data_IF_251118233111
#
_entry.id   IF_251118233111
#
_cell.length_a   1.000
_cell.length_b   1.000
_cell.length_c   1.000
_cell.angle_alpha   90.00
_cell.angle_beta   90.00
_cell.angle_gamma   90.00
#
_symmetry.space_group_name_H-M   'P 1'
#
loop_
_entity.id
_entity.type
_entity.pdbx_description
1 polymer ?
#
# COMPACT_ATOMS: atom_id res chain seq x y z
N UNK A 1 -1.76 -13.37 27.95
CA UNK A 1 -1.93 -11.98 27.98
C UNK A 1 -1.11 -11.13 27.11
N UNK A 2 -1.88 -10.01 26.44
CA UNK A 2 -0.84 -8.90 26.03
C UNK A 2 0.32 -8.50 26.59
N UNK A 3 1.04 -7.57 26.54
CA UNK A 3 2.10 -6.89 27.36
C UNK A 3 2.78 -6.11 25.74
N UNK A 4 3.02 -5.37 26.26
CA UNK A 4 3.58 -4.31 25.41
C UNK A 4 5.04 -4.45 25.53
N UNK A 5 6.16 -4.67 24.29
CA UNK A 5 7.43 -5.15 24.71
C UNK A 5 8.18 -3.96 24.50
N UNK A 6 9.43 -4.07 25.23
CA UNK A 6 10.37 -2.82 24.66
C UNK A 6 11.75 -3.65 24.27
N UNK A 7 12.58 -2.80 23.87
CA UNK A 7 14.14 -3.37 23.76
C UNK A 7 14.58 -4.55 24.72
N UNK A 8 14.73 -4.73 25.89
CA UNK A 8 15.01 -5.92 26.80
C UNK A 8 13.92 -7.11 26.60
N UNK A 9 12.64 -6.54 26.71
CA UNK A 9 11.86 -8.23 26.57
C UNK A 9 11.53 -8.85 25.69
N UNK A 10 11.54 -7.49 24.36
CA UNK A 10 11.61 -8.46 23.08
C UNK A 10 12.75 -9.45 23.03
N UNK A 11 13.99 -9.33 23.28
CA UNK A 11 15.40 -10.04 23.35
C UNK A 11 14.74 -11.53 23.76
N UNK A 12 14.58 -10.94 25.14
CA UNK A 12 13.73 -12.80 25.94
C UNK A 12 12.47 -13.32 25.26
N UNK A 13 11.44 -12.29 24.41
CA UNK A 13 10.75 -12.68 24.00
C UNK A 13 10.89 -13.89 23.05
N UNK A 14 11.93 -13.29 21.83
CA UNK A 14 12.27 -13.92 21.06
C UNK A 14 13.25 -15.35 21.44
N UNK A 15 14.07 -14.91 22.41
CA UNK A 15 14.81 -16.39 23.09
C UNK A 15 13.78 -17.58 23.13
N UNK A 16 12.58 -17.24 23.92
CA UNK A 16 12.12 -18.16 24.29
C UNK A 16 11.31 -19.20 23.41
N UNK A 17 11.82 -18.13 21.83
CA UNK A 17 11.19 -19.34 20.77
C UNK A 17 11.74 -20.12 19.79
N UNK A 18 11.77 -21.26 19.93
CA UNK A 18 12.84 -21.83 18.80
C UNK A 18 12.87 -21.51 17.30
N UNK A 19 11.62 -21.56 16.83
CA UNK A 19 11.71 -20.87 15.70
C UNK A 19 12.23 -19.81 15.34
N UNK A 20 12.80 -18.43 15.89
CA UNK A 20 12.90 -17.28 15.85
C UNK A 20 14.56 -17.38 16.34
N UNK A 21 14.75 -17.86 17.51
CA UNK A 21 16.18 -18.52 17.47
C UNK A 21 17.04 -18.59 16.17
N UNK A 22 16.60 -19.68 15.20
CA UNK A 22 17.37 -19.75 14.16
C UNK A 22 17.38 -18.61 13.46
N UNK A 23 17.04 -17.76 13.46
CA UNK A 23 17.28 -16.07 12.96
C UNK A 23 18.11 -15.17 13.34
N UNK A 24 18.51 -15.27 14.43
CA UNK A 24 18.90 -14.43 15.26
C UNK A 24 20.26 -14.84 16.83
N UNK A 25 20.03 -16.47 16.47
CA UNK A 25 20.62 -16.70 17.32
C UNK A 25 20.80 -17.42 18.56
N UNK A 26 21.77 -18.55 19.24
CA UNK A 26 20.80 -19.33 20.51
C UNK A 26 20.34 -18.53 21.83
N UNK A 27 19.55 -19.22 22.39
CA UNK A 27 19.35 -18.21 23.48
C UNK A 27 19.99 -18.00 24.28
N UNK A 28 21.07 -18.59 24.35
CA UNK A 28 21.99 -18.23 25.92
C UNK A 28 22.55 -17.16 25.39
N UNK A 29 22.71 -16.91 24.02
CA UNK A 29 23.81 -15.61 23.05
C UNK A 29 22.72 -14.27 23.38
N UNK A 30 21.27 -14.36 24.25
CA UNK A 30 20.33 -13.14 24.08
C UNK A 30 21.22 -12.16 24.43
N UNK A 31 22.30 -12.17 25.75
CA UNK A 31 23.22 -10.67 26.06
C UNK A 31 23.50 -10.31 25.21
N UNK A 32 24.36 -10.67 24.04
CA UNK A 32 25.14 -10.44 22.58
C UNK A 32 23.64 -9.76 21.92
N UNK A 33 22.98 -9.89 22.33
CA UNK A 33 21.66 -9.04 20.81
C UNK A 33 21.61 -8.03 20.89
N UNK A 34 21.98 -7.10 19.85
CA UNK A 34 21.56 -5.76 20.03
C UNK A 34 19.94 -5.42 19.45
N UNK A 35 19.63 -4.76 19.99
CA UNK A 35 17.86 -4.25 19.67
C UNK A 35 17.70 -3.02 19.67
N UNK A 36 16.77 -2.54 18.78
CA UNK A 36 17.05 -0.98 18.32
C UNK A 36 15.66 -1.17 17.51
N UNK A 37 14.41 -0.22 18.32
CA UNK A 37 12.83 0.46 17.97
C UNK A 37 13.33 1.06 16.82
N UNK A 38 12.68 1.32 16.12
CA UNK A 38 13.44 1.61 14.76
C UNK A 38 11.62 2.38 13.96
N UNK A 39 10.22 2.36 14.65
CA UNK A 39 9.20 2.60 14.12
C UNK A 39 9.31 4.08 13.97
N UNK A 40 9.14 4.56 12.70
CA UNK A 40 8.98 6.07 12.23
C UNK A 40 7.50 5.96 11.94
N UNK A 41 6.57 4.82 11.82
CA UNK A 41 5.25 4.83 11.20
C UNK A 41 4.69 5.25 12.29
N UNK A 42 3.13 5.29 11.56
CA UNK A 42 2.34 6.11 12.83
C UNK A 42 1.78 5.34 13.79
N UNK A 43 1.29 4.20 13.59
CA UNK A 43 0.62 3.24 14.78
C UNK A 43 0.80 2.06 15.26
N UNK A 44 2.81 1.47 14.85
CA UNK A 44 3.02 0.29 15.41
C UNK A 44 4.65 0.66 16.03
N UNK A 45 4.54 -0.40 17.16
CA UNK A 45 6.28 -0.62 17.52
C UNK A 45 7.17 -1.40 16.57
N UNK A 46 8.43 -1.52 16.41
CA UNK A 46 8.90 -1.86 14.74
C UNK A 46 10.55 -2.24 15.84
N UNK A 47 10.65 -3.11 16.03
CA UNK A 47 12.19 -3.47 16.78
C UNK A 47 13.12 -4.33 15.48
N UNK A 48 14.27 -3.72 15.25
CA UNK A 48 15.25 -4.88 14.98
C UNK A 48 16.26 -5.17 15.58
N UNK A 49 15.91 -6.73 15.77
CA UNK A 49 16.98 -7.71 16.30
C UNK A 49 18.14 -8.26 15.20
N UNK A 50 19.26 -8.03 16.34
CA UNK A 50 20.72 -8.53 15.33
C UNK A 50 21.17 -9.49 16.82
N UNK A 51 21.85 -10.39 15.90
CA UNK A 51 22.44 -11.19 16.94
C UNK A 51 23.66 -12.28 16.04
N UNK A 52 24.28 -13.23 16.38
CA UNK A 52 25.45 -13.86 15.98
C UNK A 52 25.05 -14.54 14.62
N UNK A 53 23.90 -15.36 15.06
CA UNK A 53 23.55 -15.51 13.34
C UNK A 53 22.59 -14.86 12.44
N UNK A 54 22.38 -13.36 12.69
CA UNK A 54 21.56 -13.13 11.69
C UNK A 54 20.92 -11.91 12.40
N UNK A 55 19.61 -11.34 12.03
CA UNK A 55 18.25 -10.36 11.99
C UNK A 55 17.28 -10.62 11.75
N UNK A 56 16.26 -10.23 12.48
CA UNK A 56 14.49 -10.22 12.34
C UNK A 56 14.27 -8.97 13.19
N UNK A 57 13.01 -8.64 11.84
CA UNK A 57 12.10 -7.76 12.17
C UNK A 57 11.14 -8.26 13.12
N UNK A 58 10.77 -7.22 14.09
CA UNK A 58 9.52 -7.56 15.12
C UNK A 58 8.21 -6.47 15.27
N UNK A 59 7.45 -6.47 14.50
CA UNK A 59 6.31 -5.67 14.88
C UNK A 59 5.30 -5.62 15.54
N UNK A 60 4.79 -5.07 16.79
CA UNK A 60 4.19 -5.54 17.75
C UNK A 60 2.62 -4.07 17.64
N UNK A 61 1.92 -4.40 17.25
CA UNK A 61 0.14 -3.49 17.91
C UNK A 61 0.07 -3.27 18.65
N UNK A 62 0.18 -1.90 19.55
CA UNK A 62 -0.45 -1.00 20.92
C UNK A 62 -2.43 -1.35 20.49
N UNK A 63 -2.83 -0.79 21.47
CA UNK A 63 -4.25 -1.02 21.47
C UNK A 63 -4.26 0.68 21.64
N UNK A 64 -3.78 1.07 20.48
CA UNK A 64 -4.04 3.00 20.04
C UNK A 64 -3.15 3.19 18.91
N UNK A 65 -3.13 4.12 18.61
CA UNK A 65 -2.09 4.74 17.05
C UNK A 65 -1.36 5.06 18.13
N UNK A 66 0.07 4.77 17.62
CA UNK A 66 1.28 5.56 18.22
C UNK A 66 1.22 7.16 18.58
N UNK A 67 1.44 7.60 17.18
CA UNK A 67 1.69 9.08 17.00
C UNK A 67 0.68 9.91 17.85
N UNK A 68 -0.79 9.14 17.80
CA UNK A 68 -1.34 10.01 18.95
C UNK A 68 -1.26 9.75 20.08
N UNK A 69 -1.33 8.56 20.45
CA UNK A 69 -1.00 8.01 21.91
C UNK A 69 -2.81 7.34 22.49
N UNK A 70 -2.86 7.17 23.65
CA UNK A 70 -4.07 6.23 24.07
C UNK A 70 -5.52 7.01 24.01
N UNK A 71 -5.32 8.35 23.55
CA UNK A 71 -6.09 9.16 23.43
C UNK A 71 -7.16 8.79 22.16
N UNK A 72 -6.46 7.99 20.99
CA UNK A 72 -7.04 7.48 20.14
C UNK A 72 -7.04 5.74 19.73
N UNK A 73 -7.67 4.89 20.28
CA UNK A 73 -7.80 3.99 20.44
C UNK A 73 -7.90 2.86 18.91
N UNK A 74 -7.07 2.05 19.28
CA UNK A 74 -6.76 1.18 17.55
C UNK A 74 -6.89 -0.80 17.88
N UNK A 75 -7.75 -1.12 17.35
CA UNK A 75 -8.09 -2.88 16.95
C UNK A 75 -6.66 -3.38 17.22
N UNK A 76 -5.94 -4.19 18.21
CA UNK A 76 -4.88 -4.75 17.62
C UNK A 76 -4.83 -6.39 16.64
N UNK A 77 -6.68 -6.32 16.14
CA UNK A 77 -6.71 -7.41 15.42
C UNK A 77 -5.95 -6.89 13.65
N UNK A 78 -5.88 -5.65 13.89
CA UNK A 78 -5.29 -5.28 12.55
C UNK A 78 -3.58 -5.78 12.18
N UNK A 79 -3.32 -6.44 13.50
CA UNK A 79 -1.94 -7.29 13.09
C UNK A 79 -1.94 -8.60 12.71
N UNK A 80 -3.37 -9.66 12.65
CA UNK A 80 -4.42 -10.76 12.10
C UNK A 80 -4.22 -10.37 10.88
N UNK A 81 -4.41 -9.15 10.35
CA UNK A 81 -4.80 -8.78 8.77
C UNK A 81 -3.47 -8.42 8.02
N UNK A 82 -2.85 -7.85 9.18
CA UNK A 82 -1.34 -7.71 8.20
C UNK A 82 -0.81 -9.23 7.77
N UNK A 83 -0.60 -9.87 9.43
CA UNK A 83 0.14 -11.84 8.84
C UNK A 83 -0.84 -12.32 7.63
N UNK A 84 -1.84 -12.16 7.68
CA UNK A 84 -2.47 -12.86 6.71
C UNK A 84 -2.39 -12.36 5.18
N UNK A 85 -2.22 -10.96 5.34
CA UNK A 85 -2.25 -10.12 3.99
C UNK A 85 -0.82 -10.35 3.46
N UNK A 86 0.40 -10.78 4.25
CA UNK A 86 1.12 -10.83 3.77
C UNK A 86 1.76 -11.98 3.65
N UNK A 87 0.88 -12.88 4.45
CA UNK A 87 1.09 -14.61 3.64
C UNK A 87 0.61 -14.57 2.51
N UNK A 88 -0.74 -14.22 2.11
CA UNK A 88 -1.77 -14.43 0.62
C UNK A 88 -0.95 -13.72 -0.17
N UNK A 89 -0.08 -12.29 -0.14
CA UNK A 89 1.06 -11.80 -0.96
C UNK A 89 2.36 -12.49 -1.54
N UNK A 90 2.67 -13.30 -0.55
CA UNK A 90 3.89 -14.09 -0.80
C UNK A 90 4.05 -15.11 -1.77
N UNK A 91 2.31 -15.73 -1.54
CA UNK A 91 2.30 -16.74 -2.00
C UNK A 91 2.29 -16.70 -3.79
N UNK A 92 2.06 -15.21 -4.14
CA UNK A 92 1.93 -14.79 -5.18
C UNK A 92 3.11 -14.05 -5.90
N UNK A 93 4.06 -13.34 -4.88
CA UNK A 93 5.23 -12.26 -5.35
C UNK A 93 6.11 -12.43 -4.29
N UNK A 94 6.42 -13.70 -3.88
CA UNK A 94 7.47 -13.97 -2.70
C UNK A 94 8.27 -12.83 -2.75
N UNK A 95 9.07 -12.35 -3.93
CA UNK A 95 9.68 -11.45 -4.07
C UNK A 95 10.15 -9.75 -3.51
N UNK A 96 8.87 -9.63 -3.62
CA UNK A 96 8.13 -8.30 -3.38
C UNK A 96 7.74 -8.24 -1.94
N UNK A 97 7.73 -9.39 -1.11
CA UNK A 97 7.38 -9.11 0.42
C UNK A 97 8.05 -9.86 1.16
N UNK A 98 8.57 -9.50 2.40
CA UNK A 98 9.20 -9.91 3.65
C UNK A 98 8.34 -10.96 3.81
N UNK A 99 9.20 -12.29 4.61
CA UNK A 99 8.75 -13.69 4.68
C UNK A 99 8.21 -13.27 6.38
N UNK A 100 7.27 -13.72 6.48
CA UNK A 100 6.76 -14.33 7.92
C UNK A 100 7.43 -15.26 8.31
N UNK A 101 7.75 -14.66 9.67
CA UNK A 101 8.52 -15.89 10.62
C UNK A 101 7.32 -16.79 11.78
N UNK A 102 6.49 -15.67 12.30
CA UNK A 102 5.94 -15.42 13.39
C UNK A 102 4.43 -14.72 12.74
N UNK A 103 3.38 -15.28 13.50
CA UNK A 103 2.10 -14.22 14.12
C UNK A 103 2.07 -15.20 15.14
N UNK A 104 2.22 -13.66 16.60
CA UNK A 104 1.41 -14.34 18.12
C UNK A 104 0.17 -13.05 18.17
N UNK A 105 -1.38 -14.27 17.91
CA UNK A 105 -2.28 -13.38 17.95
C UNK A 105 -2.46 -13.10 19.39
N UNK A 106 -1.99 -13.39 20.99
CA UNK A 106 -1.83 -13.25 21.83
C UNK A 106 -0.45 -11.82 22.55
N UNK A 107 -0.04 -11.97 21.46
CA UNK A 107 1.13 -10.39 22.00
C UNK A 107 0.66 -9.39 20.40
N UNK A 108 0.06 -9.66 19.70
CA UNK A 108 -0.51 -8.37 18.70
C UNK A 108 0.83 -8.05 17.99
N UNK A 109 1.56 -9.34 17.60
CA UNK A 109 3.02 -9.21 17.07
C UNK A 109 3.28 -10.28 15.86
N UNK A 110 3.95 -9.77 15.00
CA UNK A 110 4.84 -10.44 14.09
C UNK A 110 6.00 -10.41 14.00
N UNK A 111 7.10 -11.59 13.72
CA UNK A 111 8.31 -11.18 13.53
C UNK A 111 8.25 -11.65 12.09
N UNK A 112 8.56 -11.02 11.37
CA UNK A 112 9.46 -11.06 10.05
C UNK A 112 10.48 -10.72 9.55
N UNK A 113 11.34 -10.93 8.19
CA UNK A 113 12.39 -11.15 7.49
C UNK A 113 13.17 -9.28 7.87
N UNK A 114 13.82 -9.27 8.54
CA UNK A 114 14.41 -8.00 8.09
C UNK A 114 14.67 -7.69 6.97
N UNK A 115 14.81 -6.26 6.73
CA UNK A 115 14.86 -5.71 4.72
C UNK A 115 16.09 -5.03 5.50
N UNK A 116 17.60 -5.59 5.60
CA UNK A 116 18.26 -5.10 6.79
C UNK A 116 18.81 -3.94 4.85
N UNK A 117 19.99 -2.96 5.69
CA UNK A 117 20.51 -2.39 4.33
C UNK A 117 21.46 -3.04 3.23
N UNK A 118 21.09 -2.62 2.15
CA UNK A 118 21.06 -0.60 1.92
C UNK A 118 19.41 -0.81 2.16
N UNK A 119 18.38 -1.75 2.03
CA UNK A 119 16.98 -1.18 2.30
C UNK A 119 16.94 0.44 2.90
N UNK A 120 16.05 0.69 2.24
CA UNK A 120 15.71 1.74 2.90
C UNK A 120 14.05 2.22 2.49
N UNK A 121 13.24 3.00 3.14
CA UNK A 121 11.90 3.45 2.22
C UNK A 121 11.92 3.98 1.04
N UNK A 122 11.68 3.85 0.04
CA UNK A 122 10.86 4.35 -1.12
C UNK A 122 11.01 6.24 -1.24
N UNK A 123 9.78 6.52 -0.54
CA UNK A 123 9.83 7.97 -0.02
C UNK A 123 11.07 8.64 0.18
N UNK A 124 12.30 7.88 1.02
CA UNK A 124 13.52 8.64 1.65
C UNK A 124 14.00 8.47 0.10
N UNK A 125 14.38 7.65 -0.37
CA UNK A 125 15.09 7.30 -2.01
C UNK A 125 14.70 8.67 -2.92
N UNK A 126 13.44 9.02 -3.09
CA UNK A 126 13.00 9.54 -4.27
C UNK A 126 12.93 11.31 -3.26
N UNK A 127 12.80 11.49 -2.01
CA UNK A 127 12.84 13.32 -2.16
C UNK A 127 14.60 13.50 -1.81
N UNK A 128 16.07 12.13 -1.84
CA UNK A 128 17.08 12.06 -1.93
C UNK A 128 17.84 12.41 -3.63
N UNK A 129 16.44 12.39 -4.59
CA UNK A 129 17.11 12.25 -5.93
C UNK A 129 17.25 10.70 -6.44
N UNK A 130 17.13 10.11 -5.95
CA UNK A 130 17.03 8.35 -6.27
C UNK A 130 16.22 8.13 -7.65
N UNK A 131 16.66 7.59 -8.48
CA UNK A 131 15.77 6.62 -9.18
C UNK A 131 16.12 5.34 -8.78
N UNK A 132 14.77 4.46 -9.22
CA UNK A 132 15.08 2.98 -9.53
C UNK A 132 14.86 2.34 -10.41
N UNK A 133 15.68 2.28 -10.86
CA UNK A 133 15.14 1.38 -12.92
C UNK A 133 14.24 0.31 -12.61
N UNK A 134 14.22 -0.91 -11.94
CA UNK A 134 12.97 -2.34 -11.70
C UNK A 134 12.24 -1.54 -11.14
N UNK A 135 11.65 -1.08 -10.39
CA UNK A 135 10.82 0.00 -9.71
C UNK A 135 9.45 -0.35 -10.49
N UNK A 136 9.10 0.03 -11.44
CA UNK A 136 8.03 -0.10 -12.30
C UNK A 136 7.83 -1.62 -12.26
N UNK A 137 8.39 -2.29 -13.07
CA UNK A 137 8.64 -4.05 -13.22
C UNK A 137 8.31 -4.44 -11.93
N UNK A 138 8.72 -3.63 -10.75
CA UNK A 138 8.18 -4.76 -9.51
C UNK A 138 6.86 -4.36 -9.65
N UNK A 139 6.64 -2.90 -9.21
CA UNK A 139 5.10 -2.73 -8.73
C UNK A 139 4.17 -3.29 -9.79
N UNK A 140 4.13 -3.32 -10.86
CA UNK A 140 4.00 -3.81 -11.91
C UNK A 140 3.25 -5.58 -11.74
N UNK A 141 4.13 -6.08 -11.26
CA UNK A 141 4.32 -7.39 -11.00
C UNK A 141 3.73 -8.19 -9.48
N UNK A 142 3.91 -7.18 -8.45
CA UNK A 142 3.26 -7.07 -7.29
C UNK A 142 1.69 -6.66 -7.23
N UNK A 143 1.27 -5.89 -8.37
CA UNK A 143 0.08 -5.33 -8.36
C UNK A 143 -1.41 -6.54 -8.79
N UNK A 144 -0.12 -6.54 -10.03
CA UNK A 144 -1.04 -7.68 -11.06
C UNK A 144 -1.08 -9.15 -10.27
N UNK A 145 -0.19 -9.70 -9.52
CA UNK A 145 -0.29 -10.67 -8.79
C UNK A 145 -0.62 -11.03 -8.12
N UNK A 146 -1.24 -10.26 -6.62
CA UNK A 146 -1.85 -9.89 -5.79
C UNK A 146 -3.29 -9.95 -6.25
N UNK A 147 -3.42 -8.25 -6.62
CA UNK A 147 -5.30 -8.45 -7.16
C UNK A 147 -5.91 -9.27 -8.11
N UNK A 148 -4.56 -9.82 -9.12
CA UNK A 148 -5.68 -10.96 -9.93
C UNK A 148 -6.08 -11.93 -9.11
N UNK A 149 -5.19 -12.83 -8.50
CA UNK A 149 -5.50 -14.36 -7.92
C UNK A 149 -6.08 -13.96 -6.60
N UNK A 150 -6.14 -12.91 -5.51
CA UNK A 150 -7.01 -12.79 -5.18
C UNK A 150 -8.83 -12.30 -5.27
N UNK A 151 -9.00 -12.10 -6.64
CA UNK A 151 -9.88 -11.22 -7.20
C UNK A 151 -10.89 -12.72 -7.57
N UNK A 152 -12.76 -12.03 -8.10
CA UNK A 152 -13.43 -13.03 -8.49
C UNK A 152 -13.23 -13.80 -10.15
N UNK A 153 -12.11 -13.02 -10.51
CA UNK A 153 -12.02 -13.45 -11.94
C UNK A 153 -10.68 -14.56 -11.55
N UNK A 154 -10.10 -15.31 -10.39
CA UNK A 154 -9.58 -16.07 -10.29
C UNK A 154 -10.13 -16.97 -9.53
N UNK A 155 -11.11 -16.53 -8.43
CA UNK A 155 -11.61 -17.47 -7.51
C UNK A 155 -12.66 -18.15 -7.85
N UNK A 156 -13.52 -18.91 -7.31
CA UNK A 156 -14.73 -19.36 -7.55
C UNK A 156 -15.63 -18.41 -6.28
N UNK A 157 -16.28 -17.77 -6.07
CA UNK A 157 -17.63 -17.03 -5.42
C UNK A 157 -17.61 -17.32 -4.10
N UNK A 158 -17.73 -18.77 -3.98
CA UNK A 158 -17.85 -19.26 -2.46
C UNK A 158 -15.98 -19.48 -1.61
N UNK A 159 -15.38 -19.59 -2.39
CA UNK A 159 -14.04 -18.99 -1.84
C UNK A 159 -13.67 -17.44 -1.83
N UNK A 160 -13.52 -16.65 -2.57
CA UNK A 160 -13.89 -15.40 -2.82
C UNK A 160 -14.88 -14.97 -1.15
N UNK A 161 -16.26 -15.10 -1.06
CA UNK A 161 -17.31 -14.99 -0.28
C UNK A 161 -16.51 -15.21 0.88
N UNK A 162 -15.37 -16.47 1.28
CA UNK A 162 -15.16 -16.90 2.59
C UNK A 162 -13.89 -15.63 3.12
N UNK A 163 -13.16 -15.33 1.86
CA UNK A 163 -11.97 -14.41 1.83
C UNK A 163 -12.33 -12.67 2.30
N UNK A 164 -13.61 -12.87 2.00
CA UNK A 164 -13.89 -11.52 1.65
C UNK A 164 -14.50 -10.91 3.84
N UNK A 165 -15.12 -12.29 4.05
CA UNK A 165 -15.29 -12.43 5.58
C UNK A 165 -14.18 -12.80 6.71
N UNK A 166 -12.66 -13.21 5.87
CA UNK A 166 -11.65 -13.37 6.33
C UNK A 166 -11.23 -11.93 6.95
N UNK A 167 -10.91 -11.08 5.71
CA UNK A 167 -10.61 -10.17 5.78
C UNK A 167 -11.29 -8.81 5.82
N UNK A 168 -12.04 -8.98 6.72
CA UNK A 168 -13.11 -8.08 7.61
C UNK A 168 -11.87 -6.93 8.64
N UNK A 169 -12.36 -5.92 8.25
CA UNK A 169 -11.13 -4.67 8.83
C UNK A 169 -12.16 -3.57 9.44
N UNK A 170 -13.16 -3.85 9.64
CA UNK A 170 -14.06 -2.36 10.43
C UNK A 170 -13.31 -1.48 10.61
N UNK A 171 -12.60 -1.35 12.05
CA UNK A 171 -11.81 0.09 12.55
C UNK A 171 -11.15 0.62 11.31
N UNK A 172 -10.35 -0.23 10.72
CA UNK A 172 -9.33 0.61 9.69
C UNK A 172 -9.76 1.22 8.20
N UNK A 173 -10.64 0.29 8.05
CA UNK A 173 -11.57 0.92 6.74
C UNK A 173 -12.37 2.21 7.71
N UNK A 174 -12.68 2.42 8.68
CA UNK A 174 -13.39 3.38 8.94
C UNK A 174 -12.58 4.75 9.12
N UNK A 175 -11.43 4.08 9.34
CA UNK A 175 -10.32 5.40 9.49
C UNK A 175 -9.98 6.24 8.34
N UNK A 176 -9.61 5.13 6.97
CA UNK A 176 -9.61 5.80 5.67
C UNK A 176 -10.95 6.23 5.07
N UNK A 177 -12.08 5.70 5.79
CA UNK A 177 -13.28 6.96 5.20
C UNK A 177 -13.37 7.95 5.45
N UNK A 178 -12.76 8.27 6.63
CA UNK A 178 -12.79 9.23 7.59
C UNK A 178 -11.88 10.57 7.02
N UNK A 179 -10.83 9.67 7.08
CA UNK A 179 -9.32 10.54 6.48
C UNK A 179 -9.13 10.93 5.53
N UNK A 180 -9.61 10.20 4.50
CA UNK A 180 -9.27 10.25 2.59
C UNK A 180 -10.53 10.98 1.97
N UNK A 181 -12.15 10.44 2.32
CA UNK A 181 -13.11 10.66 1.69
C UNK A 181 -13.97 11.57 2.41
N UNK A 182 -14.03 11.77 3.48
CA UNK A 182 -14.56 13.02 4.45
C UNK A 182 -13.77 14.06 4.75
N UNK A 183 -13.29 14.21 5.76
CA UNK A 183 -12.66 15.29 6.15
C UNK A 183 -11.80 16.02 5.43
N UNK A 184 -10.95 15.90 4.73
CA UNK A 184 -10.68 16.83 3.84
C UNK A 184 -11.41 18.12 2.95
N UNK A 185 -12.63 17.62 2.72
CA UNK A 185 -13.76 17.82 1.80
C UNK A 185 -14.60 19.13 2.49
N UNK A 186 -15.05 19.28 4.08
CA UNK A 186 -14.72 20.60 5.01
C UNK A 186 -13.97 20.48 5.84
N UNK A 187 -14.66 21.56 6.85
CA UNK A 187 -13.88 22.34 7.85
C UNK A 187 -13.85 21.32 9.08
N UNK A 188 -13.08 20.12 8.94
CA UNK A 188 -12.94 19.15 9.97
C UNK A 188 -11.51 19.44 11.11
N UNK A 189 -11.69 19.34 12.19
CA UNK A 189 -10.74 19.42 13.37
C UNK A 189 -9.28 19.10 12.72
N UNK A 190 -8.79 17.98 12.17
CA UNK A 190 -8.29 17.24 11.87
C UNK A 190 -7.49 17.13 11.12
N UNK A 191 -7.76 18.58 9.95
CA UNK A 191 -7.40 19.02 8.48
C UNK A 191 -6.12 19.83 9.25
N UNK A 192 -5.06 19.87 8.51
CA UNK A 192 -3.97 20.79 8.30
C UNK A 192 -3.67 21.04 6.93
N UNK A 193 -2.89 22.47 6.51
CA UNK A 193 -2.40 23.06 5.65
C UNK A 193 -1.55 23.84 5.87
N UNK A 194 -0.37 24.26 4.83
CA UNK A 194 0.78 25.45 5.09
C UNK A 194 -0.21 26.89 5.11
N UNK A 195 -0.10 26.81 5.92
CA UNK A 195 -1.32 28.64 6.39
C UNK A 195 0.08 29.62 6.85
N UNK A 196 -0.59 30.64 6.25
CA UNK A 196 -1.47 31.09 5.48
C UNK A 196 -1.82 31.22 3.80
N UNK A 197 -0.78 30.26 3.30
CA UNK A 197 0.08 30.12 2.33
C UNK A 197 -1.34 29.33 1.09
N UNK A 198 -2.08 28.65 1.79
CA UNK A 198 -2.76 27.89 0.94
C UNK A 198 -4.43 27.61 1.87
N UNK A 199 -4.64 29.13 2.97
CA UNK A 199 -6.07 29.42 3.17
C UNK A 199 -7.09 29.45 2.26
N UNK A 200 -7.03 29.91 1.44
CA UNK A 200 -7.64 30.50 -0.10
C UNK A 200 -8.52 29.17 -0.68
N UNK A 201 -6.67 28.22 -1.29
CA UNK A 201 -7.13 27.15 -2.22
C UNK A 201 -7.64 25.92 -1.66
N UNK A 202 -7.56 26.16 -0.23
CA UNK A 202 -8.83 25.20 0.92
C UNK A 202 -9.97 25.16 0.80
N UNK A 203 -10.20 26.83 1.29
CA UNK A 203 -11.65 26.98 1.48
C UNK A 203 -12.41 27.06 -0.31
N UNK A 204 -11.68 27.14 -1.44
CA UNK A 204 -12.03 26.88 -2.45
C UNK A 204 -12.23 25.48 -2.67
N UNK A 205 -11.60 24.59 -2.32
CA UNK A 205 -11.80 23.11 -2.31
C UNK A 205 -13.01 22.42 -1.32
N UNK A 206 -12.82 22.64 -0.39
CA UNK A 206 -14.14 22.65 0.68
C UNK A 206 -15.92 23.16 0.35
N UNK A 207 -15.32 24.72 -0.69
CA UNK A 207 -16.60 25.07 -1.35
C UNK A 207 -17.52 23.94 -2.42
N UNK A 208 -16.05 23.44 -3.13
CA UNK A 208 -16.26 23.19 -4.43
C UNK A 208 -17.85 21.39 -4.14
N UNK A 209 -18.58 21.80 -5.60
CA UNK A 209 -19.50 20.79 -5.04
C UNK A 209 -19.18 19.51 -6.18
N UNK A 210 -18.44 19.72 -7.15
CA UNK A 210 -17.62 18.74 -7.65
C UNK A 210 -16.47 17.61 -7.48
N UNK A 211 -15.76 18.38 -6.36
CA UNK A 211 -15.19 18.04 -5.26
C UNK A 211 -15.87 16.95 -4.41
N UNK A 212 -16.87 17.49 -3.50
CA UNK A 212 -17.88 17.05 -3.03
C UNK A 212 -18.47 15.85 -3.18
N UNK A 213 -19.12 16.00 -4.28
CA UNK A 213 -19.58 14.55 -4.93
C UNK A 213 -18.57 13.99 -5.54
N UNK A 214 -17.31 13.86 -6.31
CA UNK A 214 -16.31 13.22 -6.34
C UNK A 214 -16.18 12.70 -5.26
N UNK A 215 -15.82 12.60 -4.28
CA UNK A 215 -15.34 12.26 -2.63
C UNK A 215 -16.29 11.48 -2.40
N UNK A 216 -18.56 11.61 -2.72
CA UNK A 216 -19.37 10.71 -2.11
C UNK A 216 -19.21 9.99 -2.88
N UNK A 217 -18.92 9.29 -4.10
CA UNK A 217 -19.15 8.82 -5.41
C UNK A 217 -17.85 7.24 -5.09
N UNK A 218 -16.26 8.41 -5.00
CA UNK A 218 -15.42 7.09 -4.25
C UNK A 218 -15.09 6.78 -3.08
N UNK A 219 -15.84 7.22 -1.59
CA UNK A 219 -16.06 6.31 -0.56
C UNK A 219 -17.28 5.42 -0.96
N UNK A 220 -18.69 5.59 -1.89
CA UNK A 220 -19.49 4.40 -2.19
C UNK A 220 -18.59 3.26 -2.63
N UNK A 221 -18.01 3.74 -3.48
CA UNK A 221 -17.11 2.50 -4.46
C UNK A 221 -16.28 1.73 -3.34
N UNK A 222 -15.51 2.87 -1.99
CA UNK A 222 -14.35 1.64 -0.84
C UNK A 222 -15.69 0.70 -0.60
N UNK A 223 -16.80 1.59 0.46
CA UNK A 223 -17.68 1.09 1.24
C UNK A 223 -18.22 -0.37 0.99
N UNK A 224 -18.53 -0.48 -0.53
CA UNK A 224 -19.66 -1.35 -1.46
C UNK A 224 -18.80 -1.98 -2.74
N UNK A 225 -17.45 -2.09 -3.10
CA UNK A 225 -16.96 -2.50 -4.32
C UNK A 225 -15.83 -3.92 -3.52
N UNK A 226 -15.68 -5.18 -3.25
CA UNK A 226 -14.88 -6.15 -3.00
C UNK A 226 -14.84 -6.33 -4.28
N UNK A 227 -13.30 -6.50 -4.55
CA UNK A 227 -12.93 -6.26 -5.86
C UNK A 227 -11.57 -7.88 -6.06
N UNK A 228 -10.98 -7.06 -5.00
CA UNK A 228 -9.90 -7.76 -4.75
C UNK A 228 -9.28 -7.73 -3.57
N UNK A 229 -8.33 -9.13 -2.53
CA UNK A 229 -7.20 -8.22 -1.34
C UNK A 229 -6.97 -6.75 -1.68
N UNK A 230 -6.87 -5.66 -1.18
CA UNK A 230 -5.72 -4.85 -1.56
C UNK A 230 -5.06 -4.63 -0.09
N UNK A 231 -3.90 -4.50 -0.74
CA UNK A 231 -2.98 -3.98 0.36
C UNK A 231 -3.16 -3.02 1.62
N UNK A 232 -4.22 -2.27 0.57
CA UNK A 232 -4.77 -1.03 1.36
C UNK A 232 -4.33 0.15 1.77
N UNK A 233 -2.97 0.39 2.42
CA UNK A 233 -2.01 1.36 2.20
C UNK A 233 -1.05 1.58 1.70
N UNK A 234 -1.06 1.19 0.00
CA UNK A 234 0.15 1.51 -0.87
C UNK A 234 0.64 2.32 -1.73
N UNK A 235 1.45 3.06 -0.36
CA UNK A 235 1.91 4.24 -0.99
C UNK A 235 3.54 4.22 -0.57
N UNK A 236 4.75 5.19 -1.00
CA UNK A 236 5.37 5.06 -1.49
C UNK A 236 6.54 5.06 0.25
N UNK A 237 5.85 4.97 1.32
CA UNK A 237 5.96 4.85 2.89
C UNK A 237 5.92 3.49 2.90
N UNK A 238 5.26 2.81 2.24
CA UNK A 238 5.41 1.16 2.51
C UNK A 238 5.69 0.36 1.46
N UNK A 239 6.86 1.00 0.88
CA UNK A 239 7.72 0.28 0.00
C UNK A 239 9.24 0.53 0.43
N UNK A 240 10.10 -0.71 0.76
CA UNK A 240 11.49 -0.52 0.68
C UNK A 240 12.13 -0.87 -0.82
N UNK A 241 13.11 -0.02 -0.72
CA UNK A 241 13.79 -0.16 -2.01
C UNK A 241 15.66 -0.51 -1.76
N UNK A 242 16.11 -1.26 -2.56
CA UNK A 242 17.72 -0.70 -3.02
C UNK A 242 17.48 -0.84 -4.55
N UNK A 243 18.88 -0.85 -4.59
CA UNK A 243 18.85 -0.43 -6.31
C UNK A 243 18.56 -1.47 -7.17
N UNK A 244 18.09 -2.58 -6.94
CA UNK A 244 18.00 -4.07 -7.25
C UNK A 244 16.99 -4.67 -7.21
N UNK A 245 16.10 -4.13 -5.85
CA UNK A 245 15.32 -4.86 -4.97
C UNK A 245 13.60 -3.85 -4.74
N UNK A 246 12.69 -4.32 -4.79
CA UNK A 246 11.21 -3.91 -3.74
C UNK A 246 10.90 -4.66 -3.16
N UNK A 247 10.42 -4.07 -2.00
CA UNK A 247 9.64 -4.88 -1.15
C UNK A 247 8.77 -3.64 -0.61
N UNK A 248 7.33 -4.64 -0.56
CA UNK A 248 6.15 -3.97 0.02
C UNK A 248 6.06 -4.67 1.53
N UNK A 249 5.37 -3.87 2.18
CA UNK A 249 5.59 -4.01 3.95
C UNK A 249 4.12 -3.09 4.42
N UNK A 250 3.51 -3.31 5.29
CA UNK A 250 2.79 -2.97 6.32
C UNK A 250 1.43 -3.08 5.52
N UNK A 251 1.37 -4.18 5.03
CA UNK A 251 -0.56 -4.35 4.51
C UNK A 251 -1.27 -4.81 5.90
N UNK A 252 -1.55 -3.97 6.93
CA UNK A 252 -2.09 -3.97 7.93
C UNK A 252 -3.73 -2.95 7.50
N UNK A 253 -3.71 -2.28 6.81
CA UNK A 253 -5.11 -1.84 6.00
C UNK A 253 -5.77 -2.83 5.11
N UNK A 254 -5.36 -3.88 4.66
CA UNK A 254 -5.93 -4.74 3.92
C UNK A 254 -7.13 -4.89 4.20
N UNK A 255 -7.76 -5.19 3.18
CA UNK A 255 -8.96 -5.56 2.90
C UNK A 255 -10.16 -5.93 1.78
N UNK A 256 -10.94 -6.83 1.64
CA UNK A 256 -11.14 -6.72 -0.04
C UNK A 256 -11.81 -5.44 -0.21
N UNK A 257 -11.23 -4.57 -1.18
CA UNK A 257 -12.30 -3.29 -1.78
C UNK A 257 -11.67 -3.20 -3.61
N UNK A 258 -11.82 -2.06 -3.60
CA UNK A 258 -11.80 -1.72 -5.21
C UNK A 258 -10.07 -1.56 -5.39
N UNK A 259 -9.88 -2.79 -6.37
CA UNK A 259 -8.35 -2.84 -7.21
C UNK A 259 -7.80 -1.24 -7.40
N UNK A 260 -8.62 -0.64 -7.61
CA UNK A 260 -8.63 0.99 -8.27
C UNK A 260 -7.69 2.27 -7.13
N UNK A 261 -7.50 1.36 -5.60
CA UNK A 261 -7.32 2.25 -4.68
C UNK A 261 -5.47 1.72 -4.36
N UNK A 262 -5.45 0.35 -4.39
CA UNK A 262 -3.92 0.56 -4.50
C UNK A 262 -3.17 0.59 -5.57
N UNK A 263 -3.57 0.52 -6.68
CA UNK A 263 -3.35 1.08 -8.36
C UNK A 263 -2.99 2.78 -7.65
N UNK A 264 -4.00 3.23 -7.83
CA UNK A 264 -4.27 4.65 -7.66
C UNK A 264 -3.37 5.83 -6.04
N UNK A 265 -3.19 4.70 -4.98
CA UNK A 265 -2.23 5.26 -4.47
C UNK A 265 -1.19 5.35 -4.37
N UNK A 266 -0.44 4.38 -5.05
CA UNK A 266 1.08 4.41 -5.35
C UNK A 266 1.28 4.97 -6.80
N UNK A 267 0.36 5.03 -7.87
CA UNK A 267 0.43 6.12 -8.86
C UNK A 267 0.51 7.65 -8.27
N UNK A 268 -0.13 8.23 -7.47
CA UNK A 268 -0.66 9.15 -6.63
C UNK A 268 0.87 9.90 -5.64
N UNK A 269 1.60 8.76 -5.25
CA UNK A 269 2.77 9.23 -4.27
C UNK A 269 3.72 9.55 -4.79
N UNK A 270 3.47 9.09 -6.03
CA UNK A 270 5.10 8.81 -7.05
C UNK A 270 4.85 10.35 -8.05
N UNK A 271 3.47 10.85 -8.08
CA UNK A 271 3.02 12.19 -8.48
C UNK A 271 3.44 13.61 -7.17
N UNK A 272 3.03 12.87 -5.87
CA UNK A 272 3.28 13.77 -5.05
C UNK A 272 4.66 13.91 -4.91
N UNK A 273 5.55 13.34 -5.02
CA UNK A 273 7.32 13.04 -5.48
C UNK A 273 7.36 14.22 -6.63
N UNK A 274 6.66 13.76 -7.42
CA UNK A 274 7.28 14.71 -8.71
C UNK A 274 6.99 16.08 -8.47
N UNK A 275 5.74 16.53 -7.69
CA UNK A 275 5.59 17.71 -7.49
C UNK A 275 6.42 18.15 -6.52
N UNK A 276 6.90 17.30 -5.31
CA UNK A 276 7.63 18.19 -4.22
C UNK A 276 9.27 18.28 -4.80
N UNK A 277 9.51 17.77 -5.87
CA UNK A 277 10.54 17.91 -6.41
C UNK A 277 11.50 19.18 -6.61
N UNK A 278 10.41 20.07 -7.01
CA UNK A 278 10.75 21.32 -7.43
C UNK A 278 11.33 22.38 -6.35
N UNK A 279 10.54 22.07 -4.85
CA UNK A 279 10.64 22.56 -3.89
C UNK A 279 12.03 21.81 -3.22
N UNK A 280 12.50 20.53 -3.69
CA UNK A 280 13.53 19.80 -3.12
C UNK A 280 15.13 20.11 -3.62
N UNK A 281 15.20 20.65 -4.78
CA UNK A 281 16.15 21.04 -6.10
C UNK A 281 16.55 22.27 -5.76
N UNK A 282 18.24 22.00 -5.42
CA UNK A 282 19.34 22.40 -4.75
C UNK A 282 19.37 23.60 -5.45
N UNK A 283 19.96 22.85 -6.73
CA UNK A 283 20.88 23.53 -8.11
C UNK A 283 19.33 23.71 -9.39
N UNK A 284 19.57 24.48 -10.66
CA UNK A 284 18.48 24.34 -11.48
C UNK A 284 18.87 23.27 -12.21
N UNK A 285 17.96 22.08 -12.58
CA UNK A 285 17.71 21.29 -13.30
C UNK A 285 18.01 20.25 -12.89
N UNK A 286 18.44 20.21 -11.37
CA UNK A 286 19.38 19.03 -10.64
C UNK A 286 18.24 17.83 -10.64
N UNK A 287 17.27 18.20 -10.62
CA UNK A 287 16.03 16.85 -10.21
C UNK A 287 15.33 16.85 -11.78
N UNK A 288 15.83 16.87 -13.31
CA UNK A 288 15.07 17.28 -14.93
C UNK A 288 15.11 15.86 -14.42
N UNK A 289 16.11 15.06 -14.60
CA UNK A 289 15.97 13.35 -14.99
C UNK A 289 15.33 12.82 -13.89
N UNK A 290 14.92 13.12 -12.41
CA UNK A 290 14.28 12.55 -11.79
C UNK A 290 12.56 12.54 -12.37
N UNK A 291 12.05 14.02 -12.40
CA UNK A 291 11.28 14.38 -13.11
C UNK A 291 10.43 13.34 -14.08
N UNK A 292 11.78 13.00 -15.19
CA UNK A 292 11.06 12.42 -16.39
C UNK A 292 11.32 11.20 -15.88
N UNK A 293 11.69 10.45 -14.71
CA UNK A 293 11.97 9.40 -14.52
C UNK A 293 10.49 9.16 -13.84
N UNK A 294 10.19 9.74 -12.95
CA UNK A 294 8.96 9.88 -12.00
C UNK A 294 7.96 9.56 -12.82
N UNK A 295 7.56 10.38 -14.02
CA UNK A 295 6.37 9.81 -14.89
C UNK A 295 6.21 9.24 -16.23
N UNK A 296 7.68 8.56 -16.38
CA UNK A 296 7.67 7.27 -17.41
C UNK A 296 7.31 6.29 -16.14
N UNK A 297 7.61 5.88 -14.57
CA UNK A 297 8.11 4.92 -13.94
C UNK A 297 6.24 5.07 -13.59
N UNK A 298 5.26 5.82 -13.31
CA UNK A 298 4.32 5.84 -13.36
C UNK A 298 3.11 5.21 -14.47
N UNK A 299 3.69 5.56 -15.93
CA UNK A 299 3.12 5.31 -17.24
C UNK A 299 3.61 3.64 -17.19
N UNK A 300 4.65 3.29 -16.88
CA UNK A 300 5.36 2.02 -16.97
C UNK A 300 4.84 0.84 -15.98
N UNK A 301 4.49 1.38 -14.76
CA UNK A 301 4.02 0.62 -13.78
C UNK A 301 2.27 0.55 -14.31
N UNK A 302 1.90 1.32 -14.71
CA UNK A 302 -0.21 0.81 -15.35
C UNK A 302 0.24 0.12 -16.17
N UNK A 303 1.24 0.49 -17.07
CA UNK A 303 1.31 -0.11 -18.49
C UNK A 303 1.96 -1.62 -18.39
N UNK A 304 2.36 -2.18 -17.20
CA UNK A 304 2.79 -3.44 -17.18
C UNK A 304 1.79 -3.98 -16.00
N UNK A 305 1.61 -3.38 -15.05
CA UNK A 305 0.23 -3.98 -14.68
C UNK A 305 -0.99 -4.43 -15.39
N UNK A 306 -1.59 -3.53 -16.25
CA UNK A 306 -2.56 -4.19 -16.86
C UNK A 306 -2.17 -5.19 -18.03
N UNK A 307 -0.65 -5.27 -18.50
CA UNK A 307 -0.59 -6.44 -19.22
C UNK A 307 -0.32 -7.60 -18.62
N UNK A 308 0.52 -6.99 -17.39
CA UNK A 308 0.43 -8.50 -16.86
C UNK A 308 -0.99 -9.05 -16.50
N UNK A 309 -1.90 -8.54 -15.82
CA UNK A 309 -2.93 -8.69 -15.62
C UNK A 309 -3.60 -9.32 -16.33
N UNK A 310 -3.82 -8.71 -17.67
CA UNK A 310 -4.82 -8.95 -18.45
C UNK A 310 -4.17 -10.81 -18.84
N UNK A 311 -2.85 -10.75 -19.24
CA UNK A 311 -1.96 -12.02 -19.46
C UNK A 311 -2.57 -13.31 -18.10
N UNK A 312 -2.36 -12.78 -17.19
CA UNK A 312 -2.76 -14.03 -16.38
C UNK A 312 -4.58 -14.23 -16.19
N UNK A 313 -5.12 -13.51 -16.63
CA UNK A 313 -6.69 -13.48 -17.07
C UNK A 313 -6.77 -13.97 -18.38
N UNK A 314 -5.58 -14.18 -19.49
CA UNK A 314 -6.05 -14.58 -20.78
C UNK A 314 -5.78 -16.31 -20.72
N UNK A 315 -4.92 -16.46 -19.43
CA UNK A 315 -3.84 -17.70 -18.77
C UNK A 315 -5.23 -18.78 -17.51
N UNK A 316 -5.82 -18.00 -16.96
CA UNK A 316 -6.30 -18.21 -15.88
C UNK A 316 -8.03 -18.22 -15.17
N UNK A 317 -8.10 -17.18 -16.30
CA UNK A 317 -9.27 -16.36 -15.47
C UNK A 317 -10.66 -17.26 -15.88
N UNK A 318 -10.97 -18.52 -17.02
CA UNK A 318 -12.11 -19.30 -16.49
C UNK A 318 -12.23 -20.03 -15.61
N UNK A 319 -11.22 -20.04 -14.28
CA UNK A 319 -11.50 -21.06 -13.42
C UNK A 319 -11.97 -19.75 -12.21
N UNK A 320 -11.92 -18.37 -12.46
CA UNK A 320 -12.89 -18.13 -11.92
C UNK A 320 -14.31 -17.64 -12.31
N UNK A 321 -15.55 -17.01 -11.68
CA UNK A 321 -16.77 -17.16 -11.22
C UNK A 321 -17.40 -15.59 -12.20
N UNK A 322 -16.34 -14.68 -12.11
CA UNK A 322 -17.03 -12.94 -12.58
C UNK A 322 -17.08 -13.63 -14.32
N UNK A 323 -16.31 -13.97 -15.16
CA UNK A 323 -16.21 -14.36 -16.33
C UNK A 323 -16.36 -15.69 -16.74
N UNK A 324 -17.34 -16.27 -16.81
CA UNK A 324 -17.99 -17.66 -16.98
C UNK A 324 -16.85 -18.13 -18.13
N UNK A 325 -16.24 -19.50 -18.46
CA UNK A 325 -15.38 -19.39 -19.40
C UNK A 325 -16.13 -20.54 -20.80
N UNK A 326 -17.61 -20.93 -20.38
CA UNK A 326 -18.52 -20.70 -21.22
C UNK A 326 -19.12 -19.92 -22.00
N UNK A 327 -18.48 -18.71 -22.28
CA UNK A 327 -18.73 -16.92 -22.68
C UNK A 327 -17.47 -16.70 -22.88
N UNK A 328 -15.85 -17.31 -22.97
CA UNK A 328 -14.88 -16.53 -22.97
C UNK A 328 -13.62 -17.55 -23.20
N UNK A 329 -13.76 -18.77 -23.23
CA UNK A 329 -13.28 -19.79 -24.07
C UNK A 329 -14.27 -20.73 -25.20
N UNK A 330 -13.18 -20.51 -26.04
CA UNK A 330 -13.40 -21.94 -26.88
C UNK A 330 -13.35 -23.45 -26.51
N UNK A 331 -14.72 -23.92 -26.90
CA UNK A 331 -15.11 -25.24 -26.41
C UNK A 331 -13.51 -25.90 -26.64
N UNK A 332 -13.36 -26.97 -25.52
CA UNK A 332 -11.87 -27.58 -26.27
C UNK A 332 -12.65 -29.12 -26.55
N UNK A 333 -13.08 -28.99 -27.22
CA UNK A 333 -13.26 -30.38 -28.04
C UNK A 333 -14.26 -30.83 -29.16
N UNK A 334 -14.07 -30.98 -30.20
CA UNK A 334 -14.48 -31.06 -31.85
C UNK A 334 -15.68 -31.12 -31.89
N UNK A 335 -16.66 -29.93 -32.77
CA UNK A 335 -17.11 -29.25 -33.20
C UNK A 335 -18.20 -28.32 -32.78
N UNK A 336 -19.13 -27.67 -34.09
CA UNK A 336 -19.65 -26.50 -33.54
C UNK A 336 -18.66 -24.93 -33.24
N UNK A 337 -18.20 -24.14 -33.72
CA UNK A 337 -18.60 -22.29 -33.62
C UNK A 337 -17.81 -21.99 -32.47
N UNK A 338 -16.11 -21.85 -32.99
CA UNK A 338 -16.08 -21.12 -31.95
C UNK A 338 -14.94 -19.54 -32.77
N UNK A 339 -16.17 -18.89 -33.54
CA UNK A 339 -16.02 -17.48 -33.48
C UNK A 339 -16.36 -16.19 -32.74
N UNK A 340 -15.54 -16.06 -32.44
CA UNK A 340 -15.58 -15.09 -30.93
C UNK A 340 -15.90 -15.14 -29.72
N UNK A 341 -15.00 -16.24 -28.96
CA UNK A 341 -14.89 -16.59 -27.80
C UNK A 341 -13.44 -15.28 -27.34
N UNK A 342 -12.37 -15.63 -28.07
CA UNK A 342 -11.80 -14.97 -27.61
C UNK A 342 -12.14 -13.21 -28.05
N UNK A 343 -12.86 -12.65 -28.80
CA UNK A 343 -13.33 -11.08 -28.86
C UNK A 343 -14.10 -11.11 -28.12
N UNK A 344 -14.78 -11.93 -27.13
CA UNK A 344 -15.64 -11.53 -26.02
C UNK A 344 -14.59 -11.48 -25.25
N UNK A 345 -14.17 -12.39 -24.69
CA UNK A 345 -12.32 -12.24 -23.78
C UNK A 345 -12.09 -11.10 -23.65
N UNK A 346 -11.47 -10.46 -25.24
CA UNK A 346 -10.45 -9.33 -25.11
C UNK A 346 -11.62 -7.67 -24.76
N UNK A 347 -13.27 -7.85 -25.24
CA UNK A 347 -14.02 -7.20 -24.89
C UNK A 347 -14.11 -6.95 -23.54
N UNK A 348 -14.09 -7.65 -22.51
CA UNK A 348 -14.52 -8.04 -21.45
C UNK A 348 -12.84 -7.67 -20.39
N UNK A 349 -12.14 -7.63 -21.40
CA UNK A 349 -10.49 -7.23 -20.53
C UNK A 349 -10.57 -5.78 -20.85
N UNK A 350 -10.87 -5.36 -21.98
CA UNK A 350 -10.69 -3.77 -22.18
C UNK A 350 -11.73 -3.24 -21.55
N UNK A 351 -12.88 -3.35 -21.64
CA UNK A 351 -14.41 -2.84 -20.86
C UNK A 351 -13.71 -2.97 -19.39
N UNK A 352 -13.26 -3.96 -18.58
CA UNK A 352 -12.94 -3.66 -17.16
C UNK A 352 -11.30 -3.00 -17.33
N UNK A 353 -10.70 -2.71 -17.71
CA UNK A 353 -9.06 -2.14 -17.84
C UNK A 353 -8.98 -0.87 -18.13
N UNK A 354 -10.27 -0.29 -18.51
CA UNK A 354 -10.99 0.90 -18.72
C UNK A 354 -11.64 1.66 -17.78
N UNK A 355 -12.50 1.11 -17.46
CA UNK A 355 -13.18 1.05 -16.34
C UNK A 355 -12.05 1.31 -14.60
N UNK A 356 -11.27 0.35 -14.71
CA UNK A 356 -10.53 0.41 -13.65
C UNK A 356 -9.31 1.41 -13.56
N UNK A 357 -8.96 2.18 -15.15
CA UNK A 357 -7.96 3.50 -15.37
C UNK A 357 -8.73 4.74 -14.63
N UNK A 358 -10.03 4.29 -15.16
CA UNK A 358 -10.78 5.70 -14.82
C UNK A 358 -11.40 6.08 -13.23
N UNK A 359 -11.40 4.68 -12.50
CA UNK A 359 -11.85 4.63 -11.37
C UNK A 359 -9.67 5.38 -10.50
N UNK A 360 -9.07 4.61 -10.99
CA UNK A 360 -7.49 4.55 -10.44
C UNK A 360 -7.36 6.49 -10.33
N UNK A 361 -8.10 6.90 -12.04
CA UNK A 361 -7.53 8.28 -11.77
C UNK A 361 -8.26 8.92 -10.67
N UNK A 362 -9.65 8.57 -10.59
CA UNK A 362 -10.05 9.73 -9.68
C UNK A 362 -9.74 9.00 -8.30
N UNK A 363 -9.42 8.08 -7.69
CA UNK A 363 -8.94 7.75 -6.63
C UNK A 363 -7.32 8.28 -6.24
N UNK A 364 -6.56 8.87 -7.39
CA UNK A 364 -5.20 9.54 -7.08
C UNK A 364 -5.72 10.76 -6.89
N UNK A 365 -6.64 11.35 -7.07
CA UNK A 365 -7.09 12.84 -6.65
C UNK A 365 -7.28 13.18 -5.48
N UNK A 366 -8.27 12.25 -4.91
CA UNK A 366 -8.30 11.48 -3.53
C UNK A 366 -7.28 11.48 -2.69
N UNK A 367 -6.46 10.91 -2.87
CA UNK A 367 -4.93 10.89 -2.75
C UNK A 367 -4.38 11.59 -2.57
N UNK A 368 -4.23 12.75 -3.66
CA UNK A 368 -3.51 14.10 -3.51
C UNK A 368 -3.89 15.15 -2.74
N UNK A 369 -5.09 14.77 -2.38
CA UNK A 369 -5.82 16.39 -1.83
C UNK A 369 -5.73 15.79 -0.14
N UNK A 370 -5.76 14.56 0.35
CA UNK A 370 -5.56 14.17 1.71
C UNK A 370 -4.56 14.11 2.06
N UNK A 371 -2.85 14.38 1.27
CA UNK A 371 -2.06 14.50 2.20
C UNK A 371 -2.14 15.84 2.14
N UNK A 372 -2.29 17.08 1.35
CA UNK A 372 -1.87 18.24 1.51
C UNK A 372 -3.09 19.02 2.46
N UNK A 373 -4.48 18.65 2.52
CA UNK A 373 -5.04 19.08 3.35
C UNK A 373 -5.40 18.12 4.28
N UNK A 374 -5.26 16.86 4.99
CA UNK A 374 -5.91 16.27 5.59
C UNK A 374 -5.09 16.28 6.96
N UNK A 375 -5.37 15.26 7.77
CA UNK A 375 -4.59 15.59 9.00
C UNK A 375 -3.17 14.72 8.64
N UNK A 376 -2.93 13.59 8.03
CA UNK A 376 -1.34 12.84 7.30
C UNK A 376 -0.79 13.24 6.17
N UNK A 377 0.08 14.24 6.31
CA UNK A 377 0.75 14.64 5.62
C UNK A 377 1.97 13.53 4.61
N UNK A 378 2.33 14.46 3.68
CA UNK A 378 3.74 13.15 3.06
C UNK A 378 5.00 13.94 3.61
N UNK A 379 6.25 13.24 4.15
CA UNK A 379 7.56 13.91 3.82
C UNK A 379 7.65 14.77 2.37
N UNK A 380 7.46 14.53 1.31
CA UNK A 380 7.89 15.09 0.21
C UNK A 380 7.82 16.15 0.12
N UNK A 381 6.47 17.16 0.97
CA UNK A 381 6.00 18.59 1.10
C UNK A 381 6.33 18.83 1.93
N UNK A 382 6.00 17.91 3.55
CA UNK A 382 6.84 18.58 5.06
C UNK A 382 7.94 18.67 5.14
N UNK A 383 9.13 18.06 4.48
CA UNK A 383 10.80 18.84 4.30
C UNK A 383 10.84 19.64 3.46
N UNK A 384 10.08 20.47 2.94
CA UNK A 384 10.31 21.51 2.25
C UNK A 384 10.20 22.94 3.27
N UNK A 385 11.57 23.49 3.58
CA UNK A 385 11.58 24.44 5.08
C UNK A 385 10.77 25.68 4.57
N UNK A 386 11.14 26.06 3.53
CA UNK A 386 10.44 27.35 3.34
C UNK A 386 8.42 27.42 3.42
N UNK A 387 7.95 27.88 3.63
CA UNK A 387 6.40 27.90 3.74
C UNK A 387 6.21 28.17 2.34
N UNK A 388 6.66 29.17 1.66
CA UNK A 388 6.15 29.84 0.52
C UNK A 388 6.39 28.90 -0.45
N UNK A 389 7.68 28.07 -0.77
CA UNK A 389 7.99 27.50 -1.40
C UNK A 389 7.33 25.96 -1.70
N UNK A 390 7.38 25.28 -0.18
CA UNK A 390 6.37 24.54 -0.11
C UNK A 390 4.88 24.25 -0.85
N UNK A 391 4.31 25.56 -0.13
CA UNK A 391 2.73 25.94 -0.65
C UNK A 391 2.92 26.34 -2.15
N UNK A 392 3.67 26.59 -2.85
CA UNK A 392 3.59 26.91 -4.45
C UNK A 392 3.52 25.55 -5.00
N UNK A 393 4.98 24.10 -4.50
CA UNK A 393 4.99 22.84 -4.99
C UNK A 393 3.27 22.25 -4.35
N UNK A 394 2.60 22.22 -3.19
CA UNK A 394 1.50 22.18 -2.77
C UNK A 394 -0.12 22.48 -3.40
N UNK A 395 0.15 23.27 -3.47
CA UNK A 395 -1.10 24.52 -5.17
C UNK A 395 -0.44 23.79 -6.12
N UNK A 396 0.36 22.94 -7.06
CA UNK A 396 0.65 22.68 -8.14
C UNK A 396 -0.15 21.44 -7.94
N UNK A 397 0.38 20.69 -7.00
CA UNK A 397 -0.34 19.83 -6.50
C UNK A 397 -1.80 19.30 -6.35
N UNK A 398 -2.54 20.24 -5.77
CA UNK A 398 -3.74 20.67 -5.12
C UNK A 398 -4.50 20.62 -6.71
#
# INVERSE_FOLDING_TARGET
GFRALDCESVKHYVAARPALQQRVGPADSVESWRVKEVGDGNINFVFILEGPAGSLCVKQALPYVRCVGESWPLTQDRVRIEAAALAEEAAWVPAHVPAVHLYDKDMALIAMRYLAPPFIILRRGLMGGAVYPGLAGHLATFLAGTLFHTSLIKLDSSTFRRKVAEFENDEMCRLTEQVIFTEPYYKAKNNRWTSPQLDADVAELQSDVAARVAACELKGLFCSRPQALLHGDLHTGSIMVTDSETSVIDPEFAFYGPMAFDVGKILANLLLAYFASDGQEKDPGEREAQRGWLLSCMVDTWTGFSTAFTQMWSLHGARGDLYPGVLTEAPGGDGVGSSGAEEVLAACQEGFMRQLFHETVKFMGAFLIRRLVGIAHVADMDSIADPDVRAACERRAL
#
